data_IF_705707994939
#
_entry.id   IF_705707994939
#
_cell.length_a   1.000
_cell.length_b   1.000
_cell.length_c   1.000
_cell.angle_alpha   90.00
_cell.angle_beta   90.00
_cell.angle_gamma   90.00
#
_symmetry.space_group_name_H-M   'P 1'
#
loop_
_entity.id
_entity.type
_entity.pdbx_description
1 polymer ?
#
# COMPACT_ATOMS: atom_id res chain seq x y z
N UNK A 1 -13.74 -8.96 27.85
CA UNK A 1 -13.39 -9.92 26.59
C UNK A 1 -11.87 -9.48 26.03
N UNK A 2 -12.18 -7.93 25.89
CA UNK A 2 -10.77 -7.14 25.13
C UNK A 2 -9.66 -6.74 25.48
N UNK A 3 -10.58 -5.96 27.37
CA UNK A 3 -9.47 -5.83 27.98
C UNK A 3 -8.42 -7.44 28.51
N UNK A 4 -9.03 -8.43 28.84
CA UNK A 4 -8.46 -9.57 29.31
C UNK A 4 -7.64 -9.99 28.44
N UNK A 5 -8.15 -9.94 27.09
CA UNK A 5 -6.89 -10.45 25.70
C UNK A 5 -6.18 -9.26 25.79
N UNK A 6 -5.94 -8.13 25.85
CA UNK A 6 -5.12 -7.27 25.81
C UNK A 6 -3.97 -7.24 26.80
N UNK A 7 -4.44 -7.19 28.16
CA UNK A 7 -3.51 -8.01 29.31
C UNK A 7 -3.29 -9.59 28.86
N UNK A 8 -3.57 -9.99 28.40
CA UNK A 8 -2.92 -11.45 28.33
C UNK A 8 -2.03 -11.10 27.21
N UNK A 9 -2.23 -10.60 26.30
CA UNK A 9 -1.03 -10.72 25.24
C UNK A 9 -0.06 -9.56 25.69
N UNK A 10 -0.12 -8.70 26.35
CA UNK A 10 0.59 -8.34 27.13
C UNK A 10 1.59 -8.65 27.81
N UNK A 11 1.39 -10.41 28.28
CA UNK A 11 2.20 -10.87 29.45
C UNK A 11 3.06 -9.94 30.53
N UNK A 12 2.31 -9.28 30.99
CA UNK A 12 2.73 -8.07 31.62
C UNK A 12 3.91 -7.05 31.93
N UNK A 13 4.01 -7.18 30.26
CA UNK A 13 4.53 -5.85 29.92
C UNK A 13 3.78 -3.93 29.53
N UNK A 14 3.83 -3.29 29.41
CA UNK A 14 2.94 -2.14 29.05
C UNK A 14 3.69 -2.07 27.38
N UNK A 15 2.38 -2.42 26.58
CA UNK A 15 2.68 -2.23 25.41
C UNK A 15 3.14 -0.46 24.76
N UNK A 16 4.23 -0.38 23.48
CA UNK A 16 4.34 1.00 23.06
C UNK A 16 3.33 1.67 22.34
N UNK A 17 2.02 1.22 22.12
CA UNK A 17 1.28 1.78 21.32
C UNK A 17 0.19 0.38 21.09
N UNK A 18 -1.39 0.79 21.22
CA UNK A 18 -2.25 0.32 20.58
C UNK A 18 -2.40 0.56 19.29
N UNK A 19 -3.08 -0.33 18.54
CA UNK A 19 -3.80 -0.05 17.26
C UNK A 19 -5.25 -0.15 17.36
N UNK A 20 -6.01 0.64 17.30
CA UNK A 20 -7.55 0.65 16.77
C UNK A 20 -7.76 0.10 15.62
N UNK A 21 -7.99 -0.85 14.76
CA UNK A 21 -8.55 -1.14 13.59
C UNK A 21 -9.20 -2.11 13.25
N UNK A 22 -10.03 -2.12 12.22
CA UNK A 22 -11.08 -2.68 12.02
C UNK A 22 -11.25 -2.92 10.02
N UNK A 23 -12.32 -3.71 9.53
CA UNK A 23 -12.47 -3.90 8.43
C UNK A 23 -13.48 -2.99 7.23
N UNK A 24 -13.88 -1.76 8.71
CA UNK A 24 -14.07 -0.38 7.84
C UNK A 24 -14.02 0.54 8.52
N UNK A 25 -15.21 2.04 9.01
CA UNK A 25 -14.71 3.23 8.99
C UNK A 25 -14.78 3.15 10.74
N UNK A 26 -13.81 3.13 11.55
CA UNK A 26 -13.63 3.00 13.16
C UNK A 26 -14.53 4.22 13.58
N UNK A 27 -14.83 5.40 12.79
CA UNK A 27 -15.64 6.53 13.23
C UNK A 27 -17.24 6.22 13.07
N UNK A 28 -17.36 4.83 12.46
CA UNK A 28 -18.75 4.68 12.50
C UNK A 28 -19.06 3.46 13.31
N UNK A 29 -18.16 2.69 14.46
CA UNK A 29 -18.31 2.61 15.42
C UNK A 29 -18.75 3.05 16.61
N UNK A 30 -19.90 2.93 17.01
CA UNK A 30 -20.80 3.59 18.03
C UNK A 30 -20.11 3.37 18.95
N UNK A 31 -19.20 2.39 19.49
CA UNK A 31 -18.35 2.50 21.04
C UNK A 31 -16.98 2.72 20.92
N UNK A 32 -16.93 3.37 19.60
CA UNK A 32 -14.80 3.77 19.93
C UNK A 32 -14.76 4.29 21.06
N UNK A 33 -15.79 5.58 21.42
CA UNK A 33 -14.72 5.97 22.51
C UNK A 33 -14.45 5.68 23.27
N UNK A 34 -15.69 4.19 24.04
CA UNK A 34 -15.38 3.18 25.32
C UNK A 34 -14.82 2.61 24.73
N UNK A 35 -14.54 2.08 23.68
CA UNK A 35 -13.23 1.09 24.01
C UNK A 35 -11.99 1.95 23.61
N UNK A 36 -11.27 3.18 23.08
CA UNK A 36 -10.63 3.84 23.43
C UNK A 36 -10.24 4.19 25.05
N UNK A 37 -11.58 4.57 25.50
CA UNK A 37 -11.34 5.22 26.78
C UNK A 37 -10.56 3.41 27.58
N UNK A 38 -11.46 2.32 27.45
CA UNK A 38 -10.71 0.79 27.98
C UNK A 38 -9.52 0.46 27.89
N UNK A 39 -9.46 0.65 26.78
CA UNK A 39 -7.57 0.21 25.79
C UNK A 39 -6.71 1.34 26.26
N UNK A 40 -7.22 2.69 26.57
CA UNK A 40 -6.18 3.61 26.49
C UNK A 40 -5.54 3.68 28.25
N UNK A 41 -6.42 3.02 29.35
CA UNK A 41 -6.42 3.37 30.84
C UNK A 41 -5.36 4.08 31.51
N UNK A 42 -5.20 5.33 30.72
CA UNK A 42 -4.26 6.19 31.55
C UNK A 42 -2.44 5.74 31.20
N UNK A 43 -1.97 5.02 30.25
CA UNK A 43 -0.28 5.91 29.92
C UNK A 43 -0.06 5.44 28.81
N UNK A 44 -1.21 4.27 27.65
CA UNK A 44 -0.68 3.47 26.31
C UNK A 44 -1.35 4.35 25.33
N UNK A 45 -0.10 4.91 24.28
CA UNK A 45 -1.00 6.20 23.08
C UNK A 45 -1.92 5.36 22.36
N UNK A 46 -2.73 5.32 21.74
CA UNK A 46 -3.67 4.28 21.05
C UNK A 46 -3.18 5.31 19.83
N UNK A 47 -3.05 4.42 18.62
CA UNK A 47 -3.24 4.77 17.22
C UNK A 47 -5.24 3.97 16.51
N UNK A 48 -5.16 5.49 15.75
CA UNK A 48 -6.15 4.54 14.97
C UNK A 48 -6.27 4.54 13.74
N UNK A 49 -6.24 3.24 13.19
CA UNK A 49 -5.70 2.30 12.09
C UNK A 49 -6.42 2.78 11.09
N UNK A 50 -7.52 3.10 11.13
CA UNK A 50 -8.26 3.79 9.58
C UNK A 50 -9.53 4.44 10.18
N UNK A 51 -9.80 5.61 9.74
CA UNK A 51 -10.51 6.69 9.32
C UNK A 51 -11.22 7.28 8.35
N UNK A 52 -12.82 7.40 8.07
CA UNK A 52 -12.54 8.92 6.83
C UNK A 52 -13.39 9.64 7.63
N UNK A 53 -13.58 9.86 9.15
CA UNK A 53 -14.25 10.89 10.08
C UNK A 53 -16.18 10.69 9.22
N UNK A 54 -16.59 9.81 8.61
CA UNK A 54 -17.83 9.84 7.91
C UNK A 54 -18.87 9.16 9.04
N UNK A 55 -18.42 8.80 10.42
CA UNK A 55 -19.05 8.59 11.28
C UNK A 55 -19.45 9.43 12.25
N UNK A 56 -18.37 10.58 12.12
CA UNK A 56 -18.65 11.77 13.16
C UNK A 56 -19.68 12.52 13.08
N UNK A 57 -20.84 13.23 13.74
CA UNK A 57 -21.75 14.00 13.32
C UNK A 57 -21.78 15.26 13.97
N UNK A 58 -20.49 15.56 15.08
CA UNK A 58 -21.28 17.13 15.25
C UNK A 58 -20.11 17.77 15.41
N UNK A 59 -18.62 17.17 14.99
CA UNK A 59 -17.58 18.13 14.71
C UNK A 59 -16.18 18.52 16.07
N UNK A 60 -16.81 17.84 16.78
CA UNK A 60 -16.25 17.60 18.39
C UNK A 60 -15.87 16.19 18.91
N UNK A 61 -15.87 15.60 18.25
CA UNK A 61 -15.72 13.76 19.22
C UNK A 61 -14.49 13.48 19.12
N UNK A 62 -13.48 13.88 18.16
CA UNK A 62 -11.96 13.74 18.38
C UNK A 62 -11.42 14.21 19.40
N UNK A 63 -12.29 15.26 20.59
CA UNK A 63 -11.61 15.54 21.97
C UNK A 63 -11.52 14.49 22.37
N UNK A 64 -12.90 13.90 22.40
CA UNK A 64 -13.04 12.83 23.48
C UNK A 64 -12.24 11.51 23.30
N UNK A 65 -11.88 11.49 22.12
CA UNK A 65 -11.05 10.54 21.77
C UNK A 65 -8.84 10.98 22.04
N UNK A 66 -8.93 11.81 21.59
CA UNK A 66 -7.80 12.67 22.34
C UNK A 66 -7.52 12.53 23.37
N UNK A 67 -8.75 12.84 24.54
CA UNK A 67 -8.86 12.75 26.05
C UNK A 67 -8.26 11.27 26.30
N UNK A 68 -9.20 10.32 25.49
CA UNK A 68 -8.79 8.84 25.82
C UNK A 68 -7.53 8.14 25.50
N UNK A 69 -6.42 9.13 25.05
CA UNK A 69 -5.35 8.59 25.01
C UNK A 69 -4.96 8.46 23.28
N UNK A 70 -5.56 9.22 22.06
CA UNK A 70 -5.32 8.54 20.83
C UNK A 70 -4.42 9.99 20.46
N UNK A 71 -3.18 9.31 20.23
CA UNK A 71 -1.76 10.15 19.43
C UNK A 71 -1.85 9.97 18.35
N UNK A 72 -2.22 9.31 17.19
CA UNK A 72 -1.87 8.77 15.83
C UNK A 72 -3.03 8.45 15.04
N UNK A 73 -3.26 8.88 14.00
CA UNK A 73 -4.70 8.69 13.39
C UNK A 73 -4.50 8.19 11.83
N UNK A 74 -4.63 7.50 11.27
CA UNK A 74 -4.68 7.33 9.72
C UNK A 74 -6.10 7.90 9.24
N UNK A 75 -5.90 8.84 8.59
CA UNK A 75 -6.89 9.44 8.42
C UNK A 75 -7.26 9.78 6.74
N UNK A 76 -8.29 9.01 5.71
CA UNK A 76 -8.58 9.29 4.84
C UNK A 76 -9.14 10.36 4.32
N UNK A 77 -8.48 11.56 3.70
CA UNK A 77 -9.07 12.72 3.58
C UNK A 77 -8.83 12.93 1.82
N UNK A 78 -9.98 12.53 1.15
CA UNK A 78 -10.36 12.02 -0.16
C UNK A 78 -10.45 13.92 -0.72
N UNK A 79 -10.89 14.93 -0.16
CA UNK A 79 -10.55 16.12 -0.48
C UNK A 79 -11.24 17.02 0.70
N UNK A 80 -10.72 17.96 0.94
CA UNK A 80 -11.16 19.09 1.50
C UNK A 80 -12.39 19.97 1.53
N UNK A 81 -13.03 19.85 0.60
CA UNK A 81 -14.12 20.40 -0.34
C UNK A 81 -15.26 19.59 0.23
N UNK A 82 -16.19 20.00 1.34
CA UNK A 82 -17.35 19.45 1.95
C UNK A 82 -18.33 18.95 0.50
N UNK A 83 -18.63 19.34 -0.28
CA UNK A 83 -19.13 18.65 -1.44
C UNK A 83 -18.77 17.32 -2.09
N UNK A 84 -17.56 17.43 -2.55
CA UNK A 84 -16.51 16.50 -2.91
C UNK A 84 -16.88 15.14 -1.98
N UNK A 85 -16.72 15.51 -1.08
CA UNK A 85 -17.06 14.62 0.16
C UNK A 85 -18.28 14.00 -0.05
N UNK A 86 -19.10 14.65 0.10
CA UNK A 86 -20.49 14.12 -0.05
C UNK A 86 -21.12 13.65 -0.81
N UNK A 87 -20.62 13.94 -2.20
CA UNK A 87 -21.08 12.81 -3.55
C UNK A 87 -20.11 11.92 -3.92
N UNK A 88 -18.81 11.93 -3.21
CA UNK A 88 -17.94 10.80 -4.00
C UNK A 88 -17.79 10.25 -2.69
N UNK A 89 -17.66 9.87 -1.49
CA UNK A 89 -17.49 9.53 -0.05
C UNK A 89 -19.20 8.87 0.31
N UNK A 90 -20.20 9.66 -0.14
CA UNK A 90 -21.46 9.76 0.64
C UNK A 90 -21.31 10.25 2.08
N UNK A 91 -20.73 11.25 2.90
CA UNK A 91 -20.42 11.52 3.54
C UNK A 91 -21.36 12.18 3.96
N UNK A 92 -22.32 12.05 5.08
CA UNK A 92 -23.81 13.04 5.75
C UNK A 92 -22.96 13.66 5.97
N UNK A 93 -22.10 13.84 7.15
CA UNK A 93 -21.73 15.01 7.42
C UNK A 93 -20.26 15.37 7.56
N UNK A 94 -19.64 16.32 5.97
CA UNK A 94 -18.62 16.60 5.82
C UNK A 94 -17.72 17.41 6.67
N UNK A 95 -18.79 18.27 7.04
CA UNK A 95 -17.92 19.69 7.72
C UNK A 95 -17.74 19.10 8.96
N UNK A 96 -18.48 18.25 9.75
CA UNK A 96 -18.09 17.56 11.05
C UNK A 96 -16.76 16.43 11.12
N UNK A 97 -16.64 15.72 9.75
CA UNK A 97 -15.47 15.54 9.66
C UNK A 97 -14.11 15.67 9.42
N UNK A 98 -14.48 16.83 8.67
CA UNK A 98 -13.58 17.95 8.66
C UNK A 98 -12.89 18.97 9.45
N UNK A 99 -14.01 19.25 10.52
CA UNK A 99 -13.56 19.36 12.05
C UNK A 99 -12.68 18.61 12.96
N UNK A 100 -13.53 17.68 12.63
CA UNK A 100 -12.53 16.48 13.72
C UNK A 100 -11.13 16.26 12.83
N UNK A 101 -11.17 16.03 12.07
CA UNK A 101 -9.53 15.98 11.02
C UNK A 101 -8.49 17.35 11.65
N UNK A 102 -9.38 18.58 11.55
CA UNK A 102 -8.39 19.80 12.09
C UNK A 102 -7.85 19.59 13.36
N UNK A 103 -8.97 19.00 14.49
CA UNK A 103 -8.65 18.79 15.85
C UNK A 103 -7.87 17.64 16.12
N UNK A 104 -7.92 16.65 15.45
CA UNK A 104 -7.04 15.93 15.58
C UNK A 104 -5.08 16.06 15.00
N UNK A 105 -5.28 16.56 13.79
CA UNK A 105 -3.95 17.24 12.96
C UNK A 105 -3.06 18.54 14.19
N UNK A 106 -4.15 18.91 15.25
CA UNK A 106 -3.66 19.75 16.12
C UNK A 106 -3.20 19.27 17.45
N UNK A 107 -3.77 17.76 17.50
CA UNK A 107 -3.24 17.10 18.69
C UNK A 107 -2.50 15.76 18.20
N UNK A 108 -2.61 15.32 17.14
CA UNK A 108 -2.64 13.95 17.22
C UNK A 108 -1.07 13.92 15.48
N UNK A 109 -0.49 12.88 15.98
CA UNK A 109 0.60 12.70 14.29
C UNK A 109 -1.02 11.99 13.36
N UNK A 110 -1.45 12.64 12.35
CA UNK A 110 -2.36 12.73 11.36
C UNK A 110 -1.42 11.79 10.38
N UNK A 111 -1.48 10.70 9.85
CA UNK A 111 -1.30 10.17 7.92
C UNK A 111 -2.11 10.39 7.32
N UNK A 112 -2.53 11.18 6.52
CA UNK A 112 -3.22 11.20 6.01
C UNK A 112 -3.66 10.42 4.61
N UNK A 113 -4.31 10.10 4.03
CA UNK A 113 -4.62 8.61 2.75
C UNK A 113 -5.74 9.90 1.88
N UNK A 114 -5.26 9.99 0.63
CA UNK A 114 -6.13 10.05 -0.43
C UNK A 114 -6.22 9.41 -1.90
N UNK A 115 -7.27 8.74 -1.99
CA UNK A 115 -7.65 8.01 -3.54
C UNK A 115 -7.60 8.86 -4.56
N UNK A 116 -7.08 9.06 -5.60
CA UNK A 116 -6.58 9.90 -6.81
C UNK A 116 -7.86 9.47 -7.89
N UNK A 117 -9.19 10.29 -7.91
CA UNK A 117 -9.94 10.25 -9.21
C UNK A 117 -9.82 10.93 -10.08
N UNK A 118 -9.09 11.14 -11.49
CA UNK A 118 -9.06 12.09 -12.10
C UNK A 118 -9.75 12.98 -12.59
N UNK A 119 -9.83 14.29 -12.83
CA UNK A 119 -10.59 15.57 -12.91
C UNK A 119 -11.86 15.78 -11.62
N UNK A 120 -11.59 14.78 -10.77
CA UNK A 120 -12.45 14.93 -9.36
C UNK A 120 -11.59 15.68 -8.44
N UNK A 121 -10.50 14.96 -8.15
CA UNK A 121 -9.63 15.91 -6.55
C UNK A 121 -8.19 15.45 -6.77
N UNK A 122 -8.27 15.24 -8.06
CA UNK A 122 -6.73 15.87 -8.64
C UNK A 122 -6.34 17.39 -8.76
N UNK A 123 -5.25 17.27 -9.49
CA UNK A 123 -4.96 18.88 -9.77
C UNK A 123 -5.53 19.93 -9.15
N UNK A 124 -6.09 21.10 -9.33
CA UNK A 124 -6.32 22.31 -8.71
C UNK A 124 -6.85 21.64 -7.36
N UNK A 125 -7.90 20.77 -6.98
CA UNK A 125 -8.14 20.41 -5.80
C UNK A 125 -7.34 19.53 -5.11
N UNK A 126 -6.52 18.79 -5.36
CA UNK A 126 -5.41 18.06 -4.37
C UNK A 126 -4.40 19.39 -4.05
N UNK A 127 -4.01 20.26 -4.90
CA UNK A 127 -3.31 21.33 -4.40
C UNK A 127 -4.13 22.08 -3.16
N UNK A 128 -5.25 22.33 -3.53
CA UNK A 128 -6.30 22.55 -2.25
C UNK A 128 -5.88 21.86 -0.86
N UNK A 129 -6.14 20.65 -1.23
CA UNK A 129 -6.42 19.72 -0.05
C UNK A 129 -5.51 19.93 0.48
N UNK A 130 -4.07 19.59 -0.23
CA UNK A 130 -2.82 20.07 0.10
C UNK A 130 -2.29 20.72 1.47
N UNK A 131 -3.01 22.26 0.72
CA UNK A 131 -2.75 23.61 1.35
C UNK A 131 -3.34 22.99 2.66
N UNK A 132 -4.73 22.66 2.53
CA UNK A 132 -4.88 23.06 3.89
C UNK A 132 -4.71 21.95 4.97
N UNK A 133 -3.94 20.53 4.49
CA UNK A 133 -3.33 19.98 5.18
C UNK A 133 -2.27 19.96 5.73
N UNK A 134 -1.67 20.92 4.91
CA UNK A 134 -0.05 21.70 5.81
C UNK A 134 -0.33 22.51 7.04
N UNK A 135 -1.75 23.36 6.34
CA UNK A 135 -2.26 24.89 7.32
C UNK A 135 -2.27 23.54 8.59
N UNK A 136 -2.95 23.20 8.53
CA UNK A 136 -3.42 21.43 9.57
C UNK A 136 -2.47 21.08 10.96
N UNK A 137 -1.28 21.23 9.78
CA UNK A 137 0.27 20.62 10.54
C UNK A 137 0.26 19.08 9.93
N UNK A 138 -0.50 18.56 9.38
CA UNK A 138 -0.21 16.96 9.00
C UNK A 138 1.24 16.86 7.83
N UNK A 139 1.92 15.69 8.97
CA UNK A 139 2.95 15.58 8.42
C UNK A 139 3.68 14.95 7.16
N UNK A 140 2.24 13.55 6.87
CA UNK A 140 2.79 12.50 5.84
C UNK A 140 0.73 12.65 4.98
N UNK A 141 1.24 12.23 3.76
CA UNK A 141 -0.01 11.97 2.60
C UNK A 141 0.57 10.97 1.96
N UNK A 142 -0.43 9.97 1.93
CA UNK A 142 0.04 8.77 1.11
C UNK A 142 -1.32 9.11 -0.30
N UNK A 143 -0.83 9.28 -1.18
CA UNK A 143 -1.71 9.26 -2.50
C UNK A 143 -1.80 7.49 -3.05
N UNK A 144 -3.22 7.41 -3.24
CA UNK A 144 -2.97 6.00 -3.64
C UNK A 144 -3.90 6.39 -5.24
N UNK A 145 -3.71 5.40 -5.82
CA UNK A 145 -3.44 5.54 -7.44
C UNK A 145 -5.00 4.97 -7.47
N UNK A 146 -6.33 5.44 -8.56
CA UNK A 146 -7.69 5.47 -8.21
C UNK A 146 -7.51 3.54 -9.05
N UNK A 147 -8.43 2.69 -8.61
CA UNK A 147 -8.56 1.35 -9.16
C UNK A 147 -9.77 1.31 -10.17
N UNK A 148 -10.30 1.34 -11.44
CA UNK A 148 -11.79 1.30 -12.11
C UNK A 148 -11.79 -0.09 -12.99
N UNK A 149 -10.53 -0.65 -12.87
CA UNK A 149 -10.69 -1.91 -13.77
C UNK A 149 -9.86 -3.14 -13.32
N UNK A 150 -10.35 -4.46 -13.94
CA UNK A 150 -9.60 -5.35 -12.83
C UNK A 150 -8.08 -5.47 -13.03
N UNK A 151 -7.44 -5.24 -14.46
CA UNK A 151 -5.95 -5.27 -14.39
C UNK A 151 -5.26 -3.98 -13.06
N UNK A 152 -5.95 -2.80 -12.78
CA UNK A 152 -6.17 -2.13 -11.75
C UNK A 152 -5.72 -3.05 -9.88
N UNK A 153 -6.49 -3.73 -9.92
CA UNK A 153 -6.86 -4.91 -8.78
C UNK A 153 -8.27 -5.04 -8.45
N UNK A 154 -9.64 -4.78 -9.04
CA UNK A 154 -10.86 -5.11 -9.05
C UNK A 154 -11.41 -6.63 -9.18
N UNK A 155 -10.82 -7.08 -8.69
CA UNK A 155 -10.94 -8.80 -8.95
C UNK A 155 -12.20 -9.39 -8.35
N UNK A 156 -13.41 -8.76 -8.18
CA UNK A 156 -14.40 -9.07 -8.04
C UNK A 156 -15.45 -8.78 -9.04
N UNK A 157 -15.23 -8.65 -10.07
CA UNK A 157 -16.28 -8.66 -10.90
C UNK A 157 -16.82 -7.18 -11.10
N UNK A 158 -16.67 -6.74 -10.65
CA UNK A 158 -17.27 -4.87 -10.10
C UNK A 158 -17.27 -3.62 -11.19
N UNK A 159 -16.45 -4.13 -12.07
CA UNK A 159 -15.47 -2.92 -12.56
C UNK A 159 -16.76 -2.45 -13.72
N UNK A 160 -16.74 -1.23 -14.24
CA UNK A 160 -15.94 -0.02 -14.01
C UNK A 160 -17.22 0.22 -12.84
N UNK A 161 -15.84 1.14 -11.76
CA UNK A 161 -16.36 1.47 -10.03
C UNK A 161 -17.15 2.67 -10.97
N UNK A 162 -16.99 3.56 -11.30
CA UNK A 162 -17.02 4.48 -12.23
C UNK A 162 -17.24 4.70 -13.70
N UNK A 163 -17.95 4.43 -14.29
CA UNK A 163 -18.31 4.61 -15.47
C UNK A 163 -17.71 5.98 -16.40
N UNK A 164 -16.58 5.57 -17.76
CA UNK A 164 -16.01 6.98 -18.22
C UNK A 164 -15.21 7.77 -17.66
N UNK A 165 -14.39 7.45 -16.16
CA UNK A 165 -13.20 7.50 -15.91
C UNK A 165 -11.90 6.75 -16.42
N UNK A 166 -11.04 6.99 -16.68
CA UNK A 166 -9.67 6.79 -16.69
C UNK A 166 -9.26 6.77 -15.68
N UNK A 167 -8.17 6.22 -15.32
CA UNK A 167 -7.58 6.54 -14.08
C UNK A 167 -5.83 7.07 -14.36
N UNK A 168 -5.30 7.75 -13.80
CA UNK A 168 -4.03 7.97 -14.42
C UNK A 168 -3.00 6.82 -14.70
N UNK A 169 -2.03 6.72 -15.36
CA UNK A 169 -1.14 6.07 -15.63
C UNK A 169 -0.35 6.03 -14.47
N UNK A 170 0.54 4.94 -14.61
CA UNK A 170 1.89 5.04 -13.44
C UNK A 170 2.43 5.90 -13.69
N UNK A 171 3.04 6.44 -14.68
CA UNK A 171 3.92 7.65 -15.05
C UNK A 171 3.49 8.73 -14.29
N UNK A 172 1.82 9.02 -14.94
CA UNK A 172 1.34 10.49 -14.80
C UNK A 172 1.47 10.17 -12.88
N UNK A 173 0.78 9.17 -12.36
CA UNK A 173 0.25 8.91 -10.69
C UNK A 173 1.68 9.22 -10.13
N UNK A 174 2.94 8.37 -10.68
CA UNK A 174 4.58 8.97 -10.18
C UNK A 174 4.57 10.45 -10.08
N UNK A 175 4.67 11.32 -11.25
CA UNK A 175 5.08 12.42 -11.47
C UNK A 175 3.81 13.33 -10.41
N UNK A 176 2.72 13.03 -10.81
CA UNK A 176 1.53 13.73 -9.47
C UNK A 176 2.44 13.71 -7.86
N UNK A 177 3.01 12.58 -7.76
CA UNK A 177 3.13 12.19 -6.35
C UNK A 177 4.39 12.69 -5.81
N UNK A 178 5.39 13.22 -6.70
CA UNK A 178 6.71 13.76 -7.06
C UNK A 178 6.24 15.10 -6.74
N UNK A 179 5.87 15.40 -7.84
CA UNK A 179 5.22 16.98 -7.58
C UNK A 179 4.52 17.74 -6.14
N UNK A 180 3.90 16.95 -6.05
CA UNK A 180 3.16 17.31 -4.71
C UNK A 180 4.32 17.51 -3.32
N UNK A 181 4.39 16.41 -3.59
CA UNK A 181 5.89 15.77 -2.59
C UNK A 181 7.15 17.13 -2.37
N UNK A 182 7.45 17.90 -3.54
CA UNK A 182 8.26 18.56 -3.60
C UNK A 182 7.77 20.22 -3.03
N UNK A 183 6.67 19.88 -3.28
CA UNK A 183 5.63 21.52 -3.38
C UNK A 183 5.35 22.14 -2.05
N UNK A 184 5.20 20.98 -0.86
CA UNK A 184 4.65 20.77 0.24
C UNK A 184 5.88 20.55 1.38
N UNK A 185 5.95 21.09 2.80
CA UNK A 185 6.77 20.89 3.57
C UNK A 185 6.31 19.40 4.51
N UNK A 186 5.00 18.64 3.89
CA UNK A 186 4.94 17.63 4.68
C UNK A 186 5.74 16.35 3.50
N UNK A 187 6.10 15.11 3.86
CA UNK A 187 6.26 13.54 3.08
C UNK A 187 5.06 13.46 2.23
N UNK A 188 5.00 13.02 1.33
CA UNK A 188 4.30 12.68 0.19
C UNK A 188 4.26 11.39 0.13
N UNK A 189 4.08 10.27 -0.34
CA UNK A 189 4.27 9.06 -1.00
C UNK A 189 3.01 8.52 -1.68
N UNK A 190 3.02 7.51 -3.15
CA UNK A 190 2.10 6.84 -3.39
C UNK A 190 2.36 5.68 -3.14
N UNK A 191 0.80 5.14 -3.26
CA UNK A 191 0.72 3.00 -3.71
C UNK A 191 -0.36 3.44 -4.89
N UNK A 192 -0.12 2.17 -5.99
CA UNK A 192 0.79 0.91 -5.85
C UNK A 192 2.92 1.34 -5.84
N UNK A 193 2.59 2.63 -6.16
CA UNK A 193 4.05 3.57 -6.60
C UNK A 193 3.90 4.65 -6.53
N UNK A 194 4.28 5.63 -6.06
CA UNK A 194 5.93 5.98 -5.86
C UNK A 194 6.18 6.78 -4.47
N UNK A 195 7.36 6.31 -4.07
CA UNK A 195 8.32 7.21 -2.91
C UNK A 195 9.10 8.11 -3.05
N UNK A 196 8.62 9.88 -3.13
CA UNK A 196 10.52 10.03 -3.98
C UNK A 196 11.25 9.86 -2.97
N UNK A 197 11.29 10.09 -1.38
CA UNK A 197 12.55 9.77 -0.49
C UNK A 197 13.14 8.63 -0.46
N UNK A 198 12.17 7.40 -0.13
CA UNK A 198 13.10 6.53 -0.20
C UNK A 198 13.18 5.18 -1.49
N UNK A 199 12.43 6.04 -2.55
CA UNK A 199 12.74 5.24 -3.87
C UNK A 199 11.81 4.10 -4.04
N UNK A 200 10.93 3.86 -2.94
CA UNK A 200 9.88 2.54 -2.75
C UNK A 200 8.67 2.54 -4.17
N UNK A 201 8.25 1.81 -4.27
CA UNK A 201 8.65 0.39 -4.01
C UNK A 201 9.95 0.10 -4.77
N UNK A 202 10.88 -0.84 -4.82
CA UNK A 202 12.18 -1.50 -5.91
C UNK A 202 13.11 -0.34 -5.29
N UNK A 203 13.76 0.11 -4.58
CA UNK A 203 14.72 1.40 -4.38
C UNK A 203 15.87 0.73 -4.80
N UNK A 204 16.17 -0.48 -4.89
CA UNK A 204 17.43 -1.69 -5.45
C UNK A 204 17.55 -1.06 -6.84
N UNK A 205 16.23 -1.03 -7.48
CA UNK A 205 16.25 -0.82 -9.11
C UNK A 205 17.06 1.20 -9.29
N UNK A 206 17.54 1.31 -8.37
CA UNK A 206 18.09 2.83 -8.50
C UNK A 206 19.41 2.90 -7.82
N UNK A 207 20.11 1.65 -6.98
CA UNK A 207 21.05 1.92 -6.88
C UNK A 207 21.93 0.44 -6.81
N UNK A 208 22.42 0.44 -7.96
CA UNK A 208 23.41 -0.24 -8.17
C UNK A 208 24.62 -0.53 -7.42
N UNK A 209 25.17 0.07 -6.27
CA UNK A 209 26.13 0.16 -5.55
C UNK A 209 25.77 -1.15 -4.55
N UNK A 210 24.53 -1.01 -3.87
CA UNK A 210 23.52 -1.57 -3.62
C UNK A 210 23.00 -3.00 -3.87
N UNK A 211 22.94 -3.62 -5.30
CA UNK A 211 22.48 -4.19 -5.42
C UNK A 211 24.25 -5.63 -5.50
N UNK A 212 25.03 -4.74 -5.30
CA UNK A 212 26.68 -6.18 -5.35
C UNK A 212 26.29 -6.44 -4.23
N UNK A 213 25.19 -6.34 -2.89
CA UNK A 213 24.99 -6.87 -1.59
C UNK A 213 24.01 -8.02 -1.71
N UNK A 214 23.83 -8.47 -2.82
CA UNK A 214 23.27 -9.77 -3.11
C UNK A 214 23.96 -10.39 -3.68
N UNK A 215 23.39 -12.10 -2.91
CA UNK A 215 24.40 -13.06 -3.58
C UNK A 215 23.72 -13.19 -5.23
N UNK A 216 24.99 -13.95 -5.54
CA UNK A 216 24.52 -14.12 -7.20
C UNK A 216 24.13 -15.07 -7.46
N UNK A 217 23.57 -14.94 -8.96
CA UNK A 217 22.35 -15.85 -9.25
C UNK A 217 23.52 -17.05 -10.04
N UNK A 218 22.97 -17.67 -9.89
CA UNK A 218 23.67 -19.24 -10.22
C UNK A 218 23.20 -20.24 -11.39
N UNK A 219 21.66 -20.02 -11.04
CA UNK A 219 20.81 -21.17 -11.95
C UNK A 219 19.45 -19.78 -12.46
N UNK A 220 19.15 -20.69 -13.59
CA UNK A 220 17.87 -20.21 -14.43
C UNK A 220 16.70 -20.47 -13.33
N UNK A 221 15.50 -19.13 -13.70
CA UNK A 221 14.53 -19.51 -13.52
C UNK A 221 13.60 -18.09 -14.40
N UNK A 222 12.44 -18.11 -14.71
CA UNK A 222 12.04 -17.41 -14.84
C UNK A 222 10.66 -16.41 -13.64
N UNK A 223 10.67 -15.35 -13.56
CA UNK A 223 9.95 -14.34 -12.58
C UNK A 223 8.67 -14.02 -12.54
N UNK A 224 7.71 -14.26 -12.24
CA UNK A 224 6.08 -13.81 -13.04
C UNK A 224 5.85 -12.47 -12.06
N UNK A 225 5.37 -11.57 -12.59
CA UNK A 225 5.36 -10.04 -11.31
C UNK A 225 4.24 -9.75 -12.34
N UNK A 226 3.87 -8.32 -11.91
CA UNK A 226 2.89 -7.35 -12.05
C UNK A 226 3.67 -6.03 -13.30
N UNK A 227 2.80 -5.94 -13.94
CA UNK A 227 3.22 -4.39 -15.11
C UNK A 227 3.51 -3.46 -14.27
N UNK A 228 3.31 -3.15 -13.02
CA UNK A 228 3.86 -1.88 -12.40
C UNK A 228 5.60 -2.26 -11.64
N UNK A 229 5.21 -3.80 -11.22
CA UNK A 229 6.78 -4.34 -10.51
C UNK A 229 8.01 -4.51 -11.74
N UNK A 230 7.11 -4.75 -13.20
CA UNK A 230 7.99 -5.44 -13.87
C UNK A 230 9.38 -4.44 -14.56
N UNK A 231 9.45 -3.30 -14.79
CA UNK A 231 10.43 -2.68 -15.47
C UNK A 231 11.30 -2.38 -14.11
N UNK A 232 11.08 -2.20 -12.92
CA UNK A 232 12.17 -2.30 -11.71
C UNK A 232 12.37 -3.61 -11.40
N UNK A 233 12.05 -4.68 -11.19
CA UNK A 233 12.43 -6.03 -11.22
C UNK A 233 13.24 -6.64 -12.23
N UNK A 234 13.02 -6.46 -13.90
CA UNK A 234 14.03 -6.34 -14.59
C UNK A 234 15.27 -5.50 -14.99
N UNK A 235 15.21 -3.91 -14.08
CA UNK A 235 16.30 -3.63 -14.01
C UNK A 235 17.41 -4.07 -13.10
N UNK A 236 17.03 -4.45 -11.78
CA UNK A 236 17.62 -5.24 -10.99
C UNK A 236 18.25 -6.66 -11.01
N UNK A 237 17.43 -7.39 -12.05
CA UNK A 237 17.90 -8.23 -12.22
C UNK A 237 18.80 -8.69 -13.86
N UNK A 238 18.77 -7.47 -14.43
CA UNK A 238 19.42 -7.01 -15.43
C UNK A 238 21.32 -6.73 -14.80
N UNK A 239 21.17 -6.14 -13.54
CA UNK A 239 22.70 -6.16 -13.10
C UNK A 239 22.98 -7.35 -12.39
N UNK A 240 22.12 -8.35 -12.44
CA UNK A 240 22.53 -9.81 -11.36
C UNK A 240 23.00 -10.79 -12.88
N UNK A 241 22.52 -10.50 -13.62
CA UNK A 241 22.79 -11.26 -14.78
C UNK A 241 21.87 -12.18 -15.35
N UNK A 242 21.96 -12.79 -16.90
CA UNK A 242 21.25 -13.63 -17.84
C UNK A 242 20.24 -14.84 -17.32
N UNK A 243 20.60 -15.10 -16.57
CA UNK A 243 19.99 -16.57 -16.25
C UNK A 243 18.58 -16.17 -15.71
N UNK A 244 17.92 -15.15 -15.05
CA UNK A 244 16.52 -14.72 -14.68
C UNK A 244 16.37 -14.44 -15.49
N UNK A 245 14.72 -14.67 -16.11
CA UNK A 245 13.83 -13.53 -16.85
C UNK A 245 13.40 -13.38 -16.26
N UNK A 246 12.26 -12.02 -16.19
CA UNK A 246 11.10 -11.22 -15.44
C UNK A 246 10.18 -11.20 -16.76
N UNK A 247 8.39 -11.54 -16.23
CA UNK A 247 7.27 -11.65 -17.46
C UNK A 247 6.46 -11.22 -16.86
N UNK A 248 5.85 -10.26 -17.06
CA UNK A 248 4.48 -9.68 -16.51
C UNK A 248 3.07 -9.80 -17.35
N UNK A 249 2.30 -9.86 -15.73
CA UNK A 249 1.15 -10.49 -16.74
C UNK A 249 0.31 -8.94 -16.41
N UNK A 250 -0.70 -8.48 -17.28
CA UNK A 250 -1.50 -7.48 -17.38
C UNK A 250 -2.40 -7.37 -15.96
N UNK A 251 -1.24 -7.09 -14.71
CA UNK A 251 -1.87 -6.34 -13.56
C UNK A 251 -1.55 -5.83 -12.68
N UNK A 252 -1.70 -4.70 -12.16
CA UNK A 252 -0.41 -3.66 -12.01
C UNK A 252 -0.15 -4.11 -10.26
N UNK A 253 -0.64 -5.20 -9.64
CA UNK A 253 -0.38 -5.17 -8.44
C UNK A 253 -0.50 -6.96 -8.27
N UNK A 254 1.04 -7.46 -7.88
CA UNK A 254 1.54 -8.41 -7.95
C UNK A 254 1.13 -9.37 -7.38
N UNK A 255 0.11 -9.07 -5.89
CA UNK A 255 -0.58 -10.02 -4.69
C UNK A 255 -2.11 -9.94 -5.35
N UNK A 256 -1.97 -9.48 -6.17
CA UNK A 256 -3.75 -9.31 -6.67
C UNK A 256 -3.41 -9.86 -8.55
N UNK A 257 -2.95 -10.94 -8.82
CA UNK A 257 -2.67 -11.55 -9.40
C UNK A 257 -3.85 -12.90 -9.58
N UNK A 258 -4.45 -13.11 -10.63
CA UNK A 258 -5.13 -14.31 -10.38
C UNK A 258 -5.03 -15.11 -11.28
N UNK A 259 -5.89 -16.17 -11.14
CA UNK A 259 -5.56 -17.17 -12.61
C UNK A 259 -5.68 -16.78 -14.20
N UNK A 260 -6.83 -15.73 -14.02
CA UNK A 260 -6.68 -14.86 -15.48
C UNK A 260 -5.76 -14.76 -16.16
N UNK A 261 -5.41 -13.62 -15.04
CA UNK A 261 -3.98 -13.28 -15.43
C UNK A 261 -2.79 -14.50 -16.27
N UNK A 262 -2.46 -15.15 -15.25
CA UNK A 262 -1.58 -16.38 -15.77
C UNK A 262 -2.10 -17.06 -16.91
N UNK A 263 -3.69 -17.28 -17.76
CA UNK A 263 -3.99 -17.89 -18.29
C UNK A 263 -3.83 -16.90 -20.12
N UNK A 264 -3.72 -15.97 -19.53
CA UNK A 264 -3.59 -14.93 -20.81
C UNK A 264 -2.14 -14.54 -20.47
N UNK A 265 -1.35 -15.22 -19.91
CA UNK A 265 0.10 -14.44 -19.82
C UNK A 265 1.06 -15.40 -20.99
N UNK A 266 1.45 -14.61 -22.04
CA UNK A 266 2.14 -15.66 -22.89
C UNK A 266 3.40 -16.46 -22.84
N UNK A 267 3.44 -17.89 -22.71
CA UNK A 267 4.75 -18.56 -22.05
C UNK A 267 5.96 -18.51 -22.70
N UNK A 268 5.99 -18.31 -23.75
CA UNK A 268 7.16 -18.50 -25.07
C UNK A 268 8.51 -18.24 -24.42
N UNK A 269 8.71 -17.32 -23.39
CA UNK A 269 9.64 -16.95 -22.65
C UNK A 269 9.68 -17.55 -21.71
N UNK A 270 8.64 -18.06 -20.56
CA UNK A 270 8.60 -18.82 -19.49
C UNK A 270 9.53 -20.02 -19.74
N UNK A 271 10.61 -19.99 -18.45
CA UNK A 271 11.12 -21.54 -18.51
C UNK A 271 10.46 -22.53 -17.72
N UNK A 272 11.19 -23.61 -17.83
CA UNK A 272 11.22 -24.74 -16.70
C UNK A 272 10.83 -24.26 -15.31
N UNK A 273 11.45 -23.56 -14.42
CA UNK A 273 11.26 -22.93 -13.09
C UNK A 273 11.16 -21.89 -13.49
N UNK A 274 9.43 -21.25 -12.51
CA UNK A 274 9.03 -20.35 -12.81
C UNK A 274 8.91 -20.15 -10.81
N UNK A 275 8.86 -18.93 -10.35
CA UNK A 275 8.41 -18.53 -9.39
C UNK A 275 7.69 -17.23 -9.62
N UNK A 276 6.47 -17.43 -8.92
CA UNK A 276 5.23 -16.27 -8.40
C UNK A 276 5.30 -15.29 -7.32
N UNK A 277 5.03 -14.32 -7.32
CA UNK A 277 4.31 -13.42 -6.37
C UNK A 277 3.72 -14.36 -4.67
N UNK A 278 4.32 -14.24 -3.66
CA UNK A 278 4.13 -15.32 -3.06
C UNK A 278 2.61 -15.39 -2.31
N UNK A 279 1.60 -14.67 -2.76
CA UNK A 279 0.45 -14.00 -2.20
C UNK A 279 -0.50 -13.57 -3.37
N UNK A 280 -0.46 -13.96 -4.76
CA UNK A 280 -0.98 -14.22 -5.72
C UNK A 280 -2.24 -14.98 -5.54
N UNK A 281 -3.12 -14.64 -5.82
CA UNK A 281 -5.08 -15.09 -5.67
C UNK A 281 -4.99 -16.48 -6.49
N UNK A 282 -4.70 -17.32 -6.74
CA UNK A 282 -4.82 -18.35 -7.36
C UNK A 282 -4.26 -19.51 -7.00
N UNK A 283 -4.94 -20.75 -6.83
CA UNK A 283 -4.67 -22.28 -6.70
C UNK A 283 -4.07 -22.32 -7.13
N UNK A 284 -2.45 -23.29 -6.16
CA UNK A 284 -1.81 -23.57 -6.93
C UNK A 284 -1.73 -24.82 -8.00
N UNK A 285 -2.76 -25.46 -8.12
CA UNK A 285 -3.06 -26.46 -8.49
C UNK A 285 -3.91 -25.98 -10.52
N UNK A 286 -3.72 -24.71 -9.99
CA UNK A 286 -5.25 -24.13 -11.82
C UNK A 286 -4.04 -23.15 -12.28
N UNK A 287 -2.92 -22.65 -11.01
CA UNK A 287 -1.31 -22.10 -12.02
C UNK A 287 -0.71 -22.84 -12.38
N UNK A 288 -0.78 -24.28 -12.06
CA UNK A 288 0.31 -25.66 -13.08
C UNK A 288 -0.11 -25.97 -13.90
N UNK A 289 -1.65 -25.92 -14.20
CA UNK A 289 -2.33 -26.05 -15.60
C UNK A 289 -2.05 -25.02 -16.66
N UNK A 290 -2.15 -23.65 -15.67
CA UNK A 290 -2.36 -22.37 -16.72
C UNK A 290 -0.66 -22.34 -16.83
N UNK A 291 0.09 -22.80 -16.68
CA UNK A 291 1.36 -22.23 -16.76
C UNK A 291 2.44 -23.98 -17.38
N UNK A 292 1.38 -24.62 -17.48
CA UNK A 292 2.26 -25.59 -18.57
C UNK A 292 0.97 -26.13 -19.67
N UNK A 293 -0.10 -25.31 -20.02
CA UNK A 293 -0.36 -25.65 -20.89
C UNK A 293 -0.11 -25.43 -22.82
N UNK A 294 1.46 -25.54 -22.55
CA UNK A 294 1.71 -24.91 -23.96
C UNK A 294 2.71 -26.94 -24.08
N UNK A 295 2.45 -27.44 -23.01
CA UNK A 295 3.06 -28.69 -22.82
C UNK A 295 4.34 -28.90 -22.52
N UNK A 296 5.05 -27.96 -22.10
CA UNK A 296 5.98 -27.69 -21.31
C UNK A 296 6.19 -28.28 -19.56
N UNK A 297 6.84 -29.21 -19.17
CA UNK A 297 6.47 -29.35 -18.09
C UNK A 297 7.39 -28.23 -17.00
N UNK A 298 6.76 -27.41 -16.26
CA UNK A 298 7.65 -26.67 -15.52
C UNK A 298 7.92 -27.15 -13.69
N UNK A 299 8.46 -26.70 -13.36
CA UNK A 299 8.67 -26.65 -11.55
C UNK A 299 8.29 -25.47 -11.05
N UNK A 300 7.05 -25.14 -10.72
CA UNK A 300 6.32 -23.48 -10.35
C UNK A 300 6.44 -23.78 -8.53
N UNK A 301 6.98 -22.59 -8.42
CA UNK A 301 7.00 -22.44 -6.98
C UNK A 301 6.51 -20.52 -6.55
N UNK A 302 5.89 -20.40 -5.34
CA UNK A 302 5.53 -19.15 -4.95
C UNK A 302 6.82 -18.86 -4.74
N UNK A 303 7.50 -17.29 -4.55
CA UNK A 303 8.50 -16.63 -4.05
C UNK A 303 7.97 -16.09 -2.96
N UNK A 304 8.43 -14.93 -2.24
CA UNK A 304 8.42 -13.96 -1.24
C UNK A 304 6.72 -13.73 -0.99
N UNK A 305 6.68 -13.70 0.03
CA UNK A 305 5.33 -12.54 0.25
C UNK A 305 5.26 -11.24 0.23
N UNK A 306 6.74 -10.71 -0.03
CA UNK A 306 6.80 -9.39 -0.43
C UNK A 306 8.53 -9.55 -0.68
N UNK A 307 9.01 -8.17 -1.73
CA UNK A 307 10.12 -8.29 -2.27
C UNK A 307 10.21 -6.96 -1.89
N UNK A 308 9.76 -5.84 -1.36
CA UNK A 308 9.92 -4.51 -0.93
C UNK A 308 8.50 -3.90 -0.57
N UNK A 309 8.53 -2.72 0.00
CA UNK A 309 7.62 -2.24 0.83
C UNK A 309 6.65 -0.92 -0.21
N UNK A 310 5.70 -0.99 0.29
CA UNK A 310 5.10 0.07 -1.25
C UNK A 310 5.04 1.19 0.01
N UNK A 311 4.36 2.51 -0.74
CA UNK A 311 4.27 3.69 0.13
C UNK A 311 3.57 3.85 1.37
N UNK A 312 2.80 3.15 1.62
CA UNK A 312 2.06 3.07 2.85
C UNK A 312 2.78 2.71 3.89
N UNK A 313 3.94 1.68 3.46
CA UNK A 313 4.43 1.13 4.99
C UNK A 313 5.98 2.32 4.77
N UNK A 314 6.40 2.52 3.26
CA UNK A 314 7.87 3.02 3.43
C UNK A 314 7.65 4.73 4.07
N UNK A 315 6.53 5.12 3.95
CA UNK A 315 6.47 6.62 4.52
C UNK A 315 6.88 7.00 5.75
N UNK A 316 7.12 6.00 6.44
CA UNK A 316 7.46 5.93 7.89
C UNK A 316 8.78 5.47 8.24
N UNK A 317 9.12 4.86 7.11
CA UNK A 317 10.99 4.42 6.97
C UNK A 317 11.92 5.45 6.51
N UNK A 318 12.87 5.01 6.82
CA UNK A 318 14.37 5.55 6.21
C UNK A 318 14.71 4.89 4.85
N UNK A 319 14.99 5.75 4.10
CA UNK A 319 15.89 5.40 2.55
C UNK A 319 16.75 3.62 3.03
N UNK A 320 17.28 3.85 3.91
CA UNK A 320 18.38 2.47 4.37
C UNK A 320 17.56 1.75 5.07
N UNK A 321 16.49 2.08 5.82
CA UNK A 321 15.33 0.62 6.29
C UNK A 321 15.05 0.11 5.22
N UNK A 322 14.32 0.83 4.54
CA UNK A 322 13.63 0.18 2.86
C UNK A 322 15.01 -0.63 2.48
N UNK A 323 16.43 -0.27 2.13
CA UNK A 323 16.77 -0.52 1.35
C UNK A 323 17.36 -2.13 2.32
N UNK A 324 17.62 -2.31 3.38
CA UNK A 324 17.66 -3.50 4.24
C UNK A 324 16.54 -4.76 4.12
N UNK A 325 15.55 -4.15 4.05
CA UNK A 325 14.40 -4.92 3.87
C UNK A 325 14.21 -5.42 2.21
N UNK A 326 14.35 -4.67 1.34
CA UNK A 326 14.74 -4.78 0.14
C UNK A 326 16.24 -6.13 -0.27
N UNK A 327 17.22 -5.72 0.35
CA UNK A 327 17.59 -6.64 0.35
C UNK A 327 18.29 -7.97 0.98
N UNK A 328 17.50 -8.16 2.43
CA UNK A 328 17.02 -9.89 3.13
C UNK A 328 16.15 -9.84 2.12
N UNK A 329 14.71 -9.50 1.38
CA UNK A 329 13.89 -10.26 0.63
C UNK A 329 14.59 -10.59 -0.75
N UNK A 330 15.53 -9.85 -1.47
CA UNK A 330 15.92 -9.99 -2.48
C UNK A 330 17.40 -11.36 -2.40
N UNK A 331 17.78 -11.07 -1.22
CA UNK A 331 18.13 -12.53 -0.61
C UNK A 331 17.83 -13.84 -0.90
N UNK A 332 16.31 -14.05 -0.17
CA UNK A 332 15.65 -15.29 0.27
C UNK A 332 15.26 -15.38 -0.92
N UNK A 333 14.57 -14.65 -2.12
CA UNK A 333 14.40 -14.91 -3.63
C UNK A 333 15.51 -15.16 -4.40
N UNK A 334 16.74 -14.77 -4.10
CA UNK A 334 17.70 -15.40 -4.86
C UNK A 334 17.98 -16.78 -4.50
N UNK A 335 18.61 -16.92 -3.41
CA UNK A 335 18.62 -18.18 -2.76
C UNK A 335 17.82 -18.96 -3.16
N UNK A 336 16.45 -18.87 -2.97
CA UNK A 336 15.03 -19.74 -3.41
C UNK A 336 15.42 -20.18 -5.16
N UNK A 337 15.78 -19.33 -6.36
CA UNK A 337 16.34 -19.69 -7.50
C UNK A 337 17.15 -20.99 -7.43
N UNK A 338 18.76 -19.91 -6.34
CA UNK A 338 19.91 -21.12 -7.02
C UNK A 338 19.44 -22.40 -6.18
N UNK A 339 18.57 -22.93 -5.57
CA UNK A 339 18.26 -23.66 -4.97
C UNK A 339 17.26 -24.64 -5.93
N UNK A 340 16.47 -24.34 -6.42
CA UNK A 340 15.18 -24.60 -7.62
C UNK A 340 15.66 -24.38 -8.86
N UNK A 341 16.54 -23.57 -9.33
CA UNK A 341 16.62 -23.22 -10.85
C UNK A 341 17.29 -24.22 -11.43
N UNK A 342 16.74 -24.66 -12.72
CA UNK A 342 17.97 -25.14 -13.67
C UNK A 342 19.07 -24.68 -14.30
#
# INVERSE_FOLDING_TARGET
MVATEVAGAAFGRKPDKVTISGGGDLSCYPQLLELARMVGQGSVPIHLGYTSGKGFTRGNEAEGLIEAGVKEVSFTVFSTDPELRREYMNDRHPEASLQNLRTFAESCDVYAASVLIPGVNDGPELDRTCRDLEEMGVKNLILMRFANMREQGLILGNEPIIPGVVPHSVEEFRDIVTETNDKYSFRVAGTPLWDPVTKSPFALAHKKDQIARLPPVRKGATLITSSVAYPLLSAIFAELGDQVNVVSVNKDIGCLITIQDLVELDLSEVKETVILPGRALACDSDIKKALTRDGVRRLIRRGPDRLTVDGEMSISMTPEEVIEAEVEAFTDLIEEINALGV
#
